data_IF_183002586133
#
_entry.id   IF_183002586133
#
_cell.length_a   1.000
_cell.length_b   1.000
_cell.length_c   1.000
_cell.angle_alpha   90.00
_cell.angle_beta   90.00
_cell.angle_gamma   90.00
#
_symmetry.space_group_name_H-M   'P 1'
#
loop_
_entity.id
_entity.type
_entity.pdbx_description
1 polymer ?
#
# COMPACT_ATOMS: atom_id res chain seq x y z
N UNK A 1 4.47 -13.80 -10.29
CA UNK A 1 3.05 -13.41 -10.13
C UNK A 1 2.19 -14.67 -9.25
N UNK A 2 1.93 -14.87 -8.86
CA UNK A 2 0.94 -15.93 -8.08
C UNK A 2 -0.10 -16.00 -9.24
N UNK A 3 -0.19 -17.52 -9.40
CA UNK A 3 -1.30 -17.87 -10.39
C UNK A 3 -2.98 -17.64 -10.00
N UNK A 4 -3.67 -17.43 -10.50
CA UNK A 4 -5.13 -17.63 -10.51
C UNK A 4 -5.14 -19.16 -10.61
N UNK A 5 -6.10 -20.10 -9.83
CA UNK A 5 -6.23 -21.18 -9.81
C UNK A 5 -7.83 -21.91 -9.14
N UNK A 6 -7.73 -22.96 -8.83
CA UNK A 6 -9.02 -23.56 -8.47
C UNK A 6 -9.42 -23.45 -6.95
N UNK A 7 -8.38 -22.59 -6.24
CA UNK A 7 -8.76 -22.46 -5.03
C UNK A 7 -9.41 -21.00 -5.38
N UNK A 8 -8.74 -20.01 -6.01
CA UNK A 8 -9.23 -19.18 -6.01
C UNK A 8 -11.29 -19.23 -6.73
N UNK A 9 -11.06 -20.15 -7.96
CA UNK A 9 -12.38 -20.46 -7.79
C UNK A 9 -13.05 -20.87 -6.95
N UNK A 10 -12.69 -21.75 -6.25
CA UNK A 10 -13.41 -22.24 -4.74
C UNK A 10 -14.10 -20.96 -4.20
N UNK A 11 -13.03 -20.22 -3.74
CA UNK A 11 -13.21 -18.92 -2.89
C UNK A 11 -14.65 -17.83 -3.43
N UNK A 12 -14.68 -18.14 -4.82
CA UNK A 12 -15.46 -17.17 -5.69
C UNK A 12 -16.74 -18.32 -5.51
N UNK A 13 -16.74 -19.00 -5.21
CA UNK A 13 -17.82 -20.35 -5.65
C UNK A 13 -18.40 -19.97 -4.00
N UNK A 14 -17.55 -20.05 -2.84
CA UNK A 14 -18.48 -20.26 -1.95
C UNK A 14 -18.82 -18.71 -1.65
N UNK A 15 -18.43 -18.00 -1.49
CA UNK A 15 -18.87 -15.86 -1.58
C UNK A 15 -20.38 -15.86 -2.55
N UNK A 16 -20.35 -16.25 -3.69
CA UNK A 16 -21.46 -16.49 -4.48
C UNK A 16 -22.52 -17.80 -3.27
N UNK A 17 -22.39 -18.68 -3.45
CA UNK A 17 -23.26 -19.20 -2.47
C UNK A 17 -23.86 -18.23 -1.29
N UNK A 18 -22.84 -17.83 -0.55
CA UNK A 18 -23.60 -17.25 0.88
C UNK A 18 -24.69 -16.01 0.50
N UNK A 19 -24.59 -15.47 -0.95
CA UNK A 19 -25.01 -14.54 -1.42
C UNK A 19 -25.54 -13.24 -1.10
N UNK A 20 -24.08 -13.10 0.32
CA UNK A 20 -23.96 -11.55 0.18
C UNK A 20 -22.47 -10.87 -0.31
N UNK A 21 -22.60 -10.45 -1.65
CA UNK A 21 -21.62 -10.02 -1.88
C UNK A 21 -21.16 -8.46 -1.63
N UNK A 22 -21.94 -7.78 -0.73
CA UNK A 22 -21.60 -6.21 -0.34
C UNK A 22 -20.92 -6.45 0.94
N UNK A 23 -19.43 -5.73 0.81
CA UNK A 23 -18.70 -6.02 2.05
C UNK A 23 -19.03 -4.72 3.29
N UNK A 24 -19.82 -4.57 2.96
CA UNK A 24 -20.72 -3.37 3.91
C UNK A 24 -21.93 -3.94 4.71
N UNK A 25 -22.39 -5.20 4.54
CA UNK A 25 -23.21 -5.34 4.87
C UNK A 25 -22.47 -6.47 6.17
N UNK A 26 -23.82 -6.63 7.52
CA UNK A 26 -23.67 -7.46 8.86
C UNK A 26 -23.06 -8.76 8.79
N UNK A 27 -22.30 -9.39 8.12
CA UNK A 27 -21.68 -10.35 7.57
C UNK A 27 -20.44 -10.72 6.50
N UNK A 28 -19.92 -9.31 6.88
CA UNK A 28 -18.75 -9.33 5.60
C UNK A 28 -17.82 -10.29 6.50
N UNK A 29 -17.47 -11.00 5.37
CA UNK A 29 -16.59 -12.66 5.64
C UNK A 29 -15.72 -12.96 5.53
N UNK A 30 -15.39 -12.50 4.36
CA UNK A 30 -14.04 -12.76 2.99
C UNK A 30 -12.71 -11.32 2.94
N UNK A 31 -13.74 -10.07 3.30
CA UNK A 31 -12.88 -8.72 3.26
C UNK A 31 -12.36 -8.66 4.37
N UNK A 32 -13.53 -8.86 5.23
CA UNK A 32 -12.63 -8.89 6.77
C UNK A 32 -11.91 -9.79 7.16
N UNK A 33 -12.29 -10.72 6.60
CA UNK A 33 -10.80 -12.19 6.56
C UNK A 33 -9.99 -11.94 6.58
N UNK A 34 -9.48 -11.01 5.18
CA UNK A 34 -8.50 -10.68 4.29
C UNK A 34 -7.58 -9.58 4.99
N UNK A 35 -8.37 -8.19 5.69
CA UNK A 35 -7.67 -7.16 6.07
C UNK A 35 -7.43 -7.60 7.25
N UNK A 36 -7.90 -8.34 8.24
CA UNK A 36 -7.08 -8.86 9.61
C UNK A 36 -6.15 -9.54 9.30
N UNK A 37 -5.77 -10.43 8.46
CA UNK A 37 -4.90 -11.17 7.92
C UNK A 37 -3.76 -10.67 7.02
N UNK A 38 -4.35 -9.67 6.79
CA UNK A 38 -3.66 -8.38 5.59
C UNK A 38 -2.79 -7.69 6.65
N UNK A 39 -3.34 -7.26 7.62
CA UNK A 39 -2.73 -6.76 8.84
C UNK A 39 -1.66 -7.13 9.47
N UNK A 40 -2.48 -8.14 9.84
CA UNK A 40 -1.16 -9.05 10.72
C UNK A 40 0.33 -9.58 10.14
N UNK A 41 -0.07 -9.81 8.92
CA UNK A 41 0.90 -10.29 7.67
C UNK A 41 2.14 -9.11 7.90
N UNK A 42 1.78 -7.87 7.55
CA UNK A 42 2.65 -6.24 7.23
C UNK A 42 2.38 -5.82 9.00
N UNK A 43 2.13 -5.97 10.08
CA UNK A 43 2.23 -5.82 11.41
C UNK A 43 1.77 -4.26 11.61
N UNK A 44 0.65 -3.88 10.75
CA UNK A 44 -0.51 -2.81 10.74
C UNK A 44 -1.36 -3.29 11.81
N UNK A 45 -2.12 -2.41 12.35
CA UNK A 45 -3.31 -2.12 13.43
C UNK A 45 -4.40 -2.74 12.28
N UNK A 46 -4.29 -1.94 11.30
CA UNK A 46 -5.83 -1.92 9.95
C UNK A 46 -5.05 -2.04 8.67
N UNK A 47 -6.26 -2.56 8.23
CA UNK A 47 -5.72 -3.04 6.60
C UNK A 47 -7.79 -2.63 6.28
N UNK A 48 -7.40 -1.48 4.87
CA UNK A 48 -9.01 -1.49 4.30
C UNK A 48 -8.86 -2.10 2.83
N UNK A 49 -9.48 -3.04 2.60
CA UNK A 49 -9.79 -3.61 1.27
C UNK A 49 -10.67 -2.00 0.49
N UNK A 50 -9.91 -2.38 -0.90
CA UNK A 50 -10.58 -0.99 -1.72
C UNK A 50 -10.56 -1.64 -2.97
N UNK A 51 -11.15 -1.12 -3.85
CA UNK A 51 -11.41 -1.61 -5.40
C UNK A 51 -10.04 -1.24 -6.03
N UNK A 52 -9.04 -0.43 -5.99
CA UNK A 52 -7.85 -0.57 -6.29
C UNK A 52 -6.73 0.43 -5.94
N UNK A 53 -5.66 0.26 -6.30
CA UNK A 53 -4.25 0.67 -5.76
C UNK A 53 -4.00 2.64 -6.17
N UNK A 54 -4.64 2.85 -6.83
CA UNK A 54 -4.82 4.48 -7.06
C UNK A 54 -6.23 4.55 -6.40
N UNK A 55 -7.34 3.90 -5.72
CA UNK A 55 -8.28 4.17 -4.67
C UNK A 55 -7.39 4.33 -3.49
N UNK A 56 -6.83 3.27 -3.18
CA UNK A 56 -6.11 3.17 -1.75
C UNK A 56 -5.04 4.52 -1.68
N UNK A 57 -4.62 5.17 -2.36
CA UNK A 57 -4.00 6.44 -2.44
C UNK A 57 -4.38 7.18 -2.11
N UNK A 58 -5.64 7.83 -2.96
CA UNK A 58 -6.69 8.58 -3.14
C UNK A 58 -6.94 8.64 -1.48
N UNK A 59 -7.53 7.43 -0.62
CA UNK A 59 -8.21 7.32 -0.09
C UNK A 59 -7.28 7.11 1.53
N UNK A 60 -6.08 6.79 1.32
CA UNK A 60 -4.98 7.10 2.56
C UNK A 60 -5.12 9.14 2.63
N UNK A 61 -4.41 9.51 1.64
CA UNK A 61 -4.43 11.05 1.24
C UNK A 61 -5.05 11.90 2.09
N UNK A 62 -6.62 11.25 1.30
CA UNK A 62 -8.09 12.56 2.05
C UNK A 62 -8.27 12.17 3.25
N UNK A 63 -7.69 11.14 4.09
CA UNK A 63 -7.69 10.25 5.15
C UNK A 63 -6.76 11.03 6.06
N UNK A 64 -5.57 11.53 5.68
CA UNK A 64 -4.77 12.20 6.04
C UNK A 64 -5.23 14.07 6.14
N UNK A 65 -6.22 14.30 5.55
CA UNK A 65 -6.45 15.53 5.69
C UNK A 65 -6.30 16.72 4.34
N UNK A 66 -5.79 15.71 3.23
CA UNK A 66 -4.46 16.09 2.44
C UNK A 66 -6.07 16.56 1.09
N UNK A 67 -6.01 17.94 0.88
CA UNK A 67 -6.59 18.89 -0.10
C UNK A 67 -6.49 19.96 -0.63
N UNK A 68 -6.86 20.85 -1.41
CA UNK A 68 -7.32 21.81 -2.00
C UNK A 68 -6.04 22.87 -1.16
N UNK A 69 -5.02 23.34 -1.93
CA UNK A 69 -3.91 24.85 -1.24
C UNK A 69 -2.98 23.87 -0.33
N UNK A 70 -3.30 22.23 -0.54
CA UNK A 70 -1.99 21.55 -0.16
C UNK A 70 -1.11 20.88 -0.51
N UNK A 71 0.29 20.62 -0.44
CA UNK A 71 1.20 20.06 -1.58
C UNK A 71 1.39 18.78 -0.91
N UNK A 72 1.97 17.59 -1.58
CA UNK A 72 2.46 16.50 -1.08
C UNK A 72 3.59 16.34 -2.32
N UNK A 73 4.54 16.03 -1.67
CA UNK A 73 6.12 15.51 -2.17
C UNK A 73 5.69 14.28 -2.45
N UNK A 74 6.10 14.05 -4.00
CA UNK A 74 6.24 12.81 -4.93
C UNK A 74 7.13 12.92 -5.53
N UNK A 75 7.80 11.73 -5.58
CA UNK A 75 8.83 10.91 -6.50
C UNK A 75 9.05 10.68 -7.91
N UNK A 76 9.77 11.96 -9.02
CA UNK A 76 9.46 12.34 -10.05
C UNK A 76 9.80 10.80 -11.25
N UNK A 77 10.24 9.60 -10.37
CA UNK A 77 9.84 8.35 -10.68
C UNK A 77 9.64 7.55 -10.06
N UNK A 78 7.93 7.19 -11.00
CA UNK A 78 6.75 6.66 -10.19
C UNK A 78 5.96 6.24 -11.48
N UNK A 79 5.22 5.51 -10.74
CA UNK A 79 3.96 5.15 -11.65
C UNK A 79 2.95 6.53 -11.94
N UNK A 80 2.31 6.53 -12.85
CA UNK A 80 1.14 8.25 -12.86
C UNK A 80 -0.06 8.11 -11.62
N UNK A 81 -0.39 7.07 -11.02
CA UNK A 81 -0.88 6.92 -10.14
C UNK A 81 -0.56 7.78 -8.97
N UNK A 82 0.61 7.81 -8.63
CA UNK A 82 0.99 8.60 -7.19
C UNK A 82 0.41 10.21 -7.43
N UNK A 83 1.11 10.58 -8.28
CA UNK A 83 0.64 12.58 -8.52
C UNK A 83 -0.19 12.59 -9.10
N UNK A 84 -0.94 11.42 -9.57
CA UNK A 84 -2.64 11.61 -9.55
C UNK A 84 -3.24 11.05 -8.82
N UNK A 85 -3.21 10.86 -7.59
CA UNK A 85 -4.22 10.62 -6.52
C UNK A 85 -4.25 11.88 -6.03
N UNK A 86 -2.92 12.80 -5.99
CA UNK A 86 -2.72 14.09 -5.28
C UNK A 86 -3.58 14.59 -6.12
N UNK A 87 -3.62 14.94 -7.30
CA UNK A 87 -4.62 15.92 -8.38
C UNK A 87 -6.13 16.03 -8.18
N UNK A 88 -6.45 14.44 -7.92
CA UNK A 88 -7.88 14.03 -7.99
C UNK A 88 -8.68 14.57 -6.56
N UNK A 89 -8.08 14.43 -5.44
CA UNK A 89 -7.94 15.04 -3.87
C UNK A 89 -7.65 17.01 -4.49
N UNK A 90 -7.47 17.28 -5.25
CA UNK A 90 -7.19 18.72 -5.91
C UNK A 90 -6.03 19.63 -4.97
N UNK A 91 -5.45 18.77 -4.82
CA UNK A 91 -3.92 19.11 -3.46
C UNK A 91 -2.31 18.72 -4.75
N UNK A 92 -1.53 19.78 -4.33
CA UNK A 92 -0.63 19.71 -5.70
C UNK A 92 0.54 18.87 -5.35
N UNK A 93 0.69 18.19 -6.38
CA UNK A 93 2.11 17.05 -6.27
C UNK A 93 3.09 17.77 -6.66
N UNK A 94 4.86 18.06 -5.76
CA UNK A 94 5.82 18.32 -5.92
C UNK A 94 6.38 17.62 -6.51
N UNK A 95 7.28 17.62 -7.03
CA UNK A 95 8.22 16.30 -7.68
C UNK A 95 9.16 16.41 -6.78
N UNK A 96 9.73 15.46 -6.48
CA UNK A 96 11.27 15.50 -5.34
C UNK A 96 12.00 14.60 -6.54
N UNK A 97 13.24 14.46 -6.89
CA UNK A 97 14.21 14.29 -7.35
C UNK A 97 14.14 12.61 -6.89
N UNK A 98 14.82 11.80 -7.50
CA UNK A 98 15.51 10.25 -7.57
C UNK A 98 16.86 10.19 -7.26
N UNK A 99 17.69 9.31 -6.79
CA UNK A 99 18.86 8.89 -6.25
C UNK A 99 19.69 7.82 -6.97
N UNK A 100 20.52 7.24 -6.84
CA UNK A 100 21.37 6.46 -7.47
C UNK A 100 20.13 4.72 -7.14
N UNK A 101 19.53 4.56 -5.80
CA UNK A 101 18.52 3.70 -5.27
C UNK A 101 17.22 3.47 -6.23
N UNK A 102 16.95 4.32 -7.61
CA UNK A 102 15.65 4.45 -8.07
C UNK A 102 14.62 4.92 -7.31
N UNK A 103 14.56 5.80 -6.22
CA UNK A 103 13.93 5.57 -5.12
C UNK A 103 14.11 7.53 -4.57
N UNK A 104 13.20 7.93 -3.71
CA UNK A 104 13.11 9.44 -3.65
C UNK A 104 14.03 9.82 -2.95
N UNK A 105 14.97 11.03 -3.59
CA UNK A 105 16.48 11.80 -3.02
C UNK A 105 15.84 12.36 -1.41
N UNK A 106 16.48 11.57 -0.32
CA UNK A 106 16.07 12.71 1.08
C UNK A 106 16.90 14.43 0.96
N UNK A 107 17.74 14.08 0.10
CA UNK A 107 18.26 15.86 0.08
C UNK A 107 17.01 16.98 -0.12
N UNK A 108 17.27 16.35 -1.90
CA UNK A 108 16.24 16.84 -2.79
C UNK A 108 14.58 17.34 -1.94
N UNK A 109 14.10 15.96 -1.15
CA UNK A 109 13.09 15.69 -0.83
C UNK A 109 13.15 16.95 0.46
N UNK A 110 13.69 17.12 1.56
CA UNK A 110 14.07 18.34 2.58
C UNK A 110 14.19 19.63 2.17
N UNK A 111 14.89 19.45 0.93
CA UNK A 111 14.81 21.38 0.16
C UNK A 111 13.38 21.48 -0.52
N UNK A 112 12.47 20.86 -1.03
CA UNK A 112 11.20 20.99 -1.65
C UNK A 112 9.83 21.32 -0.74
N UNK A 113 10.35 20.78 1.24
CA UNK A 113 8.91 21.24 1.72
C UNK A 113 8.91 22.80 1.75
N UNK A 114 7.59 23.16 1.71
CA UNK A 114 7.18 24.47 1.95
C UNK A 114 6.02 24.58 3.08
N UNK A 115 5.57 26.20 3.13
CA UNK A 115 4.89 25.77 4.54
C UNK A 115 3.83 25.32 3.75
N UNK A 116 2.96 24.99 2.83
CA UNK A 116 1.77 24.26 2.34
C UNK A 116 2.23 22.57 2.21
N UNK A 117 3.08 22.35 2.36
CA UNK A 117 3.48 20.85 2.26
C UNK A 117 2.78 20.12 3.50
N UNK A 118 1.80 19.07 3.03
CA UNK A 118 1.35 18.46 4.17
C UNK A 118 1.59 17.08 4.31
N UNK A 119 1.88 16.09 3.23
CA UNK A 119 2.46 15.18 3.04
C UNK A 119 3.73 14.77 2.24
N UNK A 120 4.35 13.49 2.75
CA UNK A 120 5.34 13.10 1.90
C UNK A 120 4.62 11.36 1.01
N UNK A 121 4.63 11.34 -0.06
CA UNK A 121 4.05 9.91 -0.96
C UNK A 121 5.50 9.29 -1.54
N UNK A 122 6.51 8.45 -0.46
CA UNK A 122 7.50 7.80 -0.86
C UNK A 122 6.82 6.47 -1.55
N UNK A 123 7.64 5.79 -2.86
CA UNK A 123 7.32 4.97 -3.40
C UNK A 123 8.44 4.02 -3.64
N UNK A 124 7.56 2.94 -3.41
CA UNK A 124 8.47 1.87 -3.06
C UNK A 124 8.67 0.84 -4.57
N UNK A 125 9.51 1.76 -5.51
CA UNK A 125 9.28 1.83 -6.72
C UNK A 125 10.27 -0.20 -6.94
N UNK A 126 9.05 -0.83 -7.99
CA UNK A 126 9.90 -2.18 -8.22
C UNK A 126 10.36 -3.02 -6.82
N UNK A 127 9.71 -3.25 -5.87
CA UNK A 127 10.27 -4.17 -4.95
C UNK A 127 11.45 -3.33 -4.06
N UNK A 128 12.00 -1.59 -4.71
CA UNK A 128 12.79 -1.56 -3.55
C UNK A 128 12.67 -0.32 -2.70
N UNK A 129 12.64 -0.55 -1.72
CA UNK A 129 12.08 0.39 -0.50
C UNK A 129 12.47 1.93 -0.58
N UNK A 130 12.16 2.97 -0.08
CA UNK A 130 12.73 4.30 -0.07
C UNK A 130 13.43 4.22 1.24
N UNK A 131 14.52 5.06 1.22
CA UNK A 131 15.53 5.19 2.57
C UNK A 131 14.94 5.83 3.78
N UNK A 132 13.69 4.85 4.55
CA UNK A 132 12.60 5.44 5.24
C UNK A 132 13.48 5.67 6.20
N UNK A 133 14.77 5.59 6.83
CA UNK A 133 15.35 6.04 7.79
C UNK A 133 15.83 7.45 7.92
N UNK A 134 16.20 7.82 6.72
CA UNK A 134 16.15 9.42 6.26
C UNK A 134 15.06 9.99 5.90
N UNK A 135 13.95 9.98 5.68
CA UNK A 135 12.51 10.13 4.99
C UNK A 135 11.73 10.61 6.63
N UNK A 136 11.97 9.88 7.05
CA UNK A 136 10.92 9.60 8.51
C UNK A 136 11.55 10.68 9.78
N UNK A 137 12.75 11.25 9.72
CA UNK A 137 13.40 12.23 10.72
C UNK A 137 12.70 13.52 9.83
N UNK A 138 12.88 13.47 8.43
CA UNK A 138 12.48 14.73 7.91
C UNK A 138 10.73 15.19 7.81
N UNK A 139 10.53 14.27 7.74
CA UNK A 139 8.68 14.07 7.91
C UNK A 139 8.46 14.74 9.29
N UNK A 140 8.96 14.05 10.84
CA UNK A 140 9.08 14.37 11.68
C UNK A 140 9.59 15.92 12.13
N UNK A 141 10.89 15.84 11.31
CA UNK A 141 10.89 17.19 11.85
C UNK A 141 9.80 18.79 11.22
N UNK A 142 8.94 18.20 10.23
CA UNK A 142 8.37 19.37 9.30
C UNK A 142 6.91 19.25 9.72
N UNK A 143 6.69 17.90 10.51
CA UNK A 143 5.30 17.79 10.78
C UNK A 143 4.50 17.05 9.91
N UNK A 144 5.35 16.85 9.04
CA UNK A 144 4.05 15.98 7.59
C UNK A 144 3.82 14.56 8.15
N UNK A 145 3.31 14.27 7.36
CA UNK A 145 2.30 12.53 7.04
C UNK A 145 2.65 12.18 6.11
N UNK A 146 3.07 10.73 6.21
CA UNK A 146 4.21 10.21 5.25
C UNK A 146 2.85 8.56 5.02
N UNK A 147 2.33 8.92 3.60
CA UNK A 147 1.55 7.96 2.70
C UNK A 147 2.32 7.40 2.09
N UNK A 148 2.68 5.85 2.49
CA UNK A 148 3.35 5.01 1.81
C UNK A 148 2.91 4.38 0.28
N UNK A 149 3.52 4.82 -0.89
CA UNK A 149 2.82 4.07 -2.22
C UNK A 149 3.71 2.70 -2.30
N UNK A 150 3.55 1.76 -1.36
CA UNK A 150 3.88 0.09 -1.08
C UNK A 150 3.44 -0.75 -3.06
N UNK A 151 2.44 0.07 -3.63
CA UNK A 151 1.46 -0.52 -4.30
C UNK A 151 2.32 -1.96 -5.30
N UNK A 152 3.95 -1.55 -5.41
CA UNK A 152 4.88 -2.43 -6.67
C UNK A 152 6.20 -2.68 -5.00
N UNK A 153 5.16 -3.06 -3.75
CA UNK A 153 6.10 -3.63 -2.69
C UNK A 153 5.46 -4.75 -1.55
N UNK A 154 4.46 -5.61 -2.05
CA UNK A 154 3.74 -6.26 -1.46
C UNK A 154 4.54 -6.98 -0.96
N UNK A 155 4.55 -7.58 0.43
CA UNK A 155 5.83 -8.41 0.90
C UNK A 155 6.84 -8.27 0.79
N UNK A 156 7.46 -6.88 0.68
CA UNK A 156 8.68 -6.73 0.60
C UNK A 156 9.16 -5.99 2.11
N UNK A 157 10.60 -6.27 2.64
CA UNK A 157 10.62 -5.64 3.62
C UNK A 157 11.94 -4.46 3.64
N UNK A 158 11.60 -3.41 4.78
CA UNK A 158 13.05 -2.61 4.78
C UNK A 158 13.48 -2.66 6.55
N UNK A 159 14.50 -3.43 6.62
CA UNK A 159 14.82 -3.52 8.20
C UNK A 159 14.05 -4.55 8.28
N UNK A 160 13.21 -4.69 9.74
CA UNK A 160 12.09 -5.53 10.71
C UNK A 160 11.11 -5.25 10.30
N UNK A 161 10.32 -4.46 9.50
CA UNK A 161 9.23 -3.98 8.81
C UNK A 161 8.92 -3.87 7.49
N UNK A 162 7.83 -4.53 7.04
CA UNK A 162 6.93 -4.44 5.88
C UNK A 162 6.66 -2.90 5.03
N UNK A 163 7.18 -2.37 3.76
CA UNK A 163 6.96 -1.51 3.30
C UNK A 163 5.12 -1.43 2.94
N UNK A 164 4.37 -0.63 3.43
CA UNK A 164 3.72 -0.21 3.47
C UNK A 164 2.83 0.06 4.92
N UNK A 165 3.94 -0.54 5.98
CA UNK A 165 3.37 -0.17 7.48
C UNK A 165 4.88 0.37 8.11
N UNK A 166 5.40 1.38 7.54
CA UNK A 166 6.65 2.29 7.85
C UNK A 166 6.51 3.56 8.13
N UNK A 167 5.44 4.54 7.38
CA UNK A 167 4.86 5.46 7.83
C UNK A 167 3.81 5.70 8.54
N UNK A 168 2.86 6.95 8.28
CA UNK A 168 1.42 6.90 8.71
C UNK A 168 0.22 5.64 8.38
N UNK A 169 0.34 5.75 7.06
CA UNK A 169 -0.22 5.05 5.82
C UNK A 169 0.10 4.63 5.38
N UNK A 170 -0.33 3.48 4.30
CA UNK A 170 0.58 3.02 3.25
C UNK A 170 -0.78 2.42 2.13
N UNK A 171 -0.56 2.14 0.88
CA UNK A 171 -1.24 1.71 -0.34
C UNK A 171 -0.70 0.56 -0.91
N UNK A 172 -1.21 -0.27 -0.86
CA UNK A 172 -1.49 -1.65 -1.80
C UNK A 172 -2.00 -1.69 -2.86
N UNK A 173 -1.61 -2.26 -4.14
CA UNK A 173 -1.85 -2.40 -5.22
C UNK A 173 -2.73 -4.01 -5.36
N UNK A 174 -3.38 -4.60 -5.91
CA UNK A 174 -3.60 -5.64 -5.87
C UNK A 174 -4.03 -6.45 -7.49
N UNK A 175 -3.54 -5.08 -8.69
CA UNK A 175 -3.73 -5.37 -9.92
C UNK A 175 -3.37 -6.25 -10.55
N UNK A 176 -3.33 -7.23 -12.10
CA UNK A 176 -3.00 -8.67 -12.38
C UNK A 176 -1.14 -8.12 -12.36
N UNK A 177 -0.65 -7.03 -12.39
CA UNK A 177 0.96 -7.44 -12.46
C UNK A 177 1.77 -7.43 -11.15
N UNK A 178 0.62 -7.69 -9.77
CA UNK A 178 1.44 -7.14 -8.81
C UNK A 178 1.94 -8.89 -8.26
N UNK A 179 2.62 -8.57 -6.89
CA UNK A 179 2.49 -9.80 -6.27
C UNK A 179 1.48 -10.54 -5.97
N UNK A 180 0.37 -9.76 -5.16
CA UNK A 180 -0.69 -10.17 -5.33
C UNK A 180 -1.18 -9.84 -5.56
N UNK A 181 -2.29 -11.18 -6.51
CA UNK A 181 -3.60 -10.16 -7.98
C UNK A 181 -4.48 -10.87 -7.83
N UNK A 182 -5.78 -10.02 -8.34
CA UNK A 182 -7.36 -10.77 -8.64
C UNK A 182 -7.82 -9.77 -10.14
N UNK A 183 -6.81 -9.22 -10.51
CA UNK A 183 -7.09 -8.43 -11.85
C UNK A 183 -7.01 -7.16 -11.53
N UNK A 184 -7.97 -6.56 -10.55
CA UNK A 184 -7.75 -5.08 -9.74
C UNK A 184 -8.17 -5.59 -8.61
N UNK A 185 -7.40 -4.35 -7.75
CA UNK A 185 -8.05 -4.26 -6.55
C UNK A 185 -7.12 -3.58 -5.46
N UNK A 186 -7.08 -3.06 -4.54
CA UNK A 186 -6.01 -2.31 -3.41
C UNK A 186 -6.13 -2.36 -2.18
N UNK A 187 -5.31 -1.88 -1.26
CA UNK A 187 -5.67 -2.06 0.13
C UNK A 187 -5.20 -0.61 1.15
N UNK A 188 -5.58 -0.09 1.96
CA UNK A 188 -5.18 1.05 2.92
C UNK A 188 -4.61 0.44 4.12
N UNK A 189 -3.63 0.81 4.54
CA UNK A 189 -2.97 0.21 5.82
C UNK A 189 -2.34 1.43 6.44
N UNK A 190 -2.91 1.11 7.68
CA UNK A 190 -2.34 2.25 9.05
C UNK A 190 -2.38 1.38 10.34
N UNK A 191 -1.73 2.20 11.39
CA UNK A 191 -1.96 1.65 12.89
C UNK A 191 -2.35 2.96 13.51
N UNK A 192 -3.27 4.02 12.66
CA UNK A 192 -3.74 5.02 13.32
C UNK A 192 -4.81 4.81 13.58
N UNK A 193 -5.44 4.78 14.61
CA UNK A 193 -7.34 5.01 14.47
C UNK A 193 -7.61 5.84 13.89
N UNK A 194 -7.67 7.41 14.04
CA UNK A 194 -8.10 8.64 13.43
C UNK A 194 -8.07 8.56 12.01
N UNK A 195 -7.00 7.72 11.29
CA UNK A 195 -6.83 7.38 10.15
C UNK A 195 -7.47 6.45 9.10
N UNK A 196 -7.61 5.18 10.26
CA UNK A 196 -8.58 4.44 9.64
C UNK A 196 -10.25 4.60 9.23
N UNK A 197 -10.59 5.61 10.75
CA UNK A 197 -11.94 5.82 10.79
C UNK A 197 -12.02 6.72 9.43
N UNK A 198 -10.78 7.44 9.09
CA UNK A 198 -11.72 8.85 8.30
C UNK A 198 -11.31 8.31 6.87
N UNK A 199 -10.29 7.13 6.65
CA UNK A 199 -10.14 6.26 5.42
C UNK A 199 -11.76 5.39 4.88
N UNK A 200 -12.16 4.72 6.33
CA UNK A 200 -13.21 4.14 6.24
C UNK A 200 -14.55 4.84 5.66
N UNK A 201 -14.67 5.93 6.37
CA UNK A 201 -15.59 6.98 6.04
C UNK A 201 -15.61 7.34 4.27
N UNK A 202 -14.15 7.42 3.66
CA UNK A 202 -14.13 8.59 2.83
C UNK A 202 -14.11 7.26 1.50
N UNK A 203 -13.95 5.67 1.97
CA UNK A 203 -14.00 4.59 0.85
C UNK A 203 -15.36 4.22 0.27
N UNK A 204 -16.19 4.73 1.78
CA UNK A 204 -17.90 4.48 1.51
C UNK A 204 -19.19 5.86 1.52
N UNK A 205 -18.37 6.87 0.64
CA UNK A 205 -19.30 8.09 0.02
C UNK A 205 -19.20 9.02 1.31
N UNK A 206 -18.68 8.69 2.79
CA UNK A 206 -19.06 9.03 3.98
C UNK A 206 -20.11 8.21 4.43
N UNK A 207 -20.76 7.48 4.49
CA UNK A 207 -21.69 6.93 4.82
C UNK A 207 -21.22 6.22 5.94
N UNK A 208 -22.19 6.28 7.11
CA UNK A 208 -21.90 5.46 8.50
C UNK A 208 -21.72 4.20 8.75
N UNK A 209 -20.28 3.70 8.23
CA UNK A 209 -20.17 1.95 9.04
C UNK A 209 -20.21 2.31 10.52
N UNK A 210 -21.78 2.07 10.89
CA UNK A 210 -22.33 2.69 11.97
C UNK A 210 -21.02 1.87 13.63
N UNK A 211 -21.12 0.78 12.82
CA UNK A 211 -19.97 0.09 13.95
C UNK A 211 -18.26 0.70 14.03
N UNK A 212 -18.21 1.78 13.56
CA UNK A 212 -16.86 2.31 13.81
C UNK A 212 -16.83 3.39 14.45
N UNK A 213 -17.88 4.15 14.66
CA UNK A 213 -18.14 5.47 15.80
C UNK A 213 -17.53 4.56 17.30
N UNK A 214 -17.20 3.50 17.12
CA UNK A 214 -16.57 3.41 18.59
C UNK A 214 -14.85 3.22 18.70
N UNK A 215 -14.30 3.23 16.79
CA UNK A 215 -12.81 4.03 16.90
C UNK A 215 -12.80 5.12 16.80
N UNK A 216 -13.53 6.01 16.90
CA UNK A 216 -13.03 7.63 16.71
C UNK A 216 -14.33 8.28 16.53
N UNK A 217 -14.40 9.49 17.38
CA UNK A 217 -15.50 11.25 17.63
C UNK A 217 -15.26 11.57 16.05
N UNK A 218 -14.35 11.26 15.04
CA UNK A 218 -14.21 11.94 13.66
C UNK A 218 -15.66 12.27 13.35
N UNK A 219 -16.16 13.03 12.73
CA UNK A 219 -17.31 13.52 11.87
C UNK A 219 -17.28 13.14 10.63
N UNK A 220 -18.00 12.58 9.73
CA UNK A 220 -18.12 12.38 8.61
C UNK A 220 -18.14 13.05 7.46
N UNK A 221 -17.36 12.77 6.22
CA UNK A 221 -17.13 13.85 5.61
C UNK A 221 -17.41 12.93 4.45
N UNK A 222 -17.29 14.19 2.84
CA UNK A 222 -17.97 13.39 1.28
C UNK A 222 -16.71 12.15 1.51
N UNK A 223 -16.62 11.43 0.65
CA UNK A 223 -16.33 10.15 -0.24
C UNK A 223 -16.45 10.16 -1.31
N UNK A 224 -15.70 9.02 -1.68
CA UNK A 224 -16.43 8.17 -3.29
C UNK A 224 -16.42 6.91 -2.78
N UNK A 225 -17.13 5.97 -4.27
CA UNK A 225 -17.52 4.73 -3.66
C UNK A 225 -16.63 3.94 -4.21
N UNK A 226 -15.06 3.63 -3.43
CA UNK A 226 -14.23 2.80 -3.41
C UNK A 226 -14.24 1.35 -3.01
N UNK A 227 -15.17 1.02 -2.82
CA UNK A 227 -15.94 -0.23 -1.76
C UNK A 227 -15.00 -1.72 -2.52
N UNK A 228 -14.40 -2.53 -2.18
CA UNK A 228 -14.34 -3.80 -2.92
C UNK A 228 -15.67 -4.56 -2.64
N UNK A 229 -15.93 -6.09 -3.00
CA UNK A 229 -16.68 -6.83 -3.35
C UNK A 229 -15.73 -8.29 -2.10
N UNK A 230 -17.16 -9.14 -1.63
CA UNK A 230 -16.92 -9.74 -0.96
C UNK A 230 -16.02 -10.99 -1.96
N UNK A 231 -16.41 -11.04 -3.34
CA UNK A 231 -15.44 -11.86 -4.07
C UNK A 231 -14.35 -11.47 -4.64
N UNK A 232 -13.79 -10.44 -4.36
CA UNK A 232 -12.47 -9.66 -3.82
C UNK A 232 -12.18 -9.91 -2.89
N UNK A 233 -12.64 -10.03 -1.90
CA UNK A 233 -12.51 -10.69 -0.67
C UNK A 233 -11.16 -11.56 -0.59
N UNK A 234 -12.60 -12.98 -1.13
CA UNK A 234 -12.07 -13.99 -1.05
C UNK A 234 -10.82 -14.63 -1.70
N UNK A 235 -11.23 -13.88 -2.84
CA UNK A 235 -9.79 -14.28 -3.99
C UNK A 235 -8.65 -13.36 -3.06
N UNK A 236 -9.08 -12.18 -2.60
CA UNK A 236 -7.33 -11.71 -1.96
C UNK A 236 -6.39 -12.90 -0.45
N UNK A 237 -7.59 -13.32 0.17
CA UNK A 237 -7.76 -14.51 1.21
C UNK A 237 -6.60 -15.41 0.64
N UNK A 238 -7.04 -16.32 -0.69
CA UNK A 238 -6.39 -16.95 -1.26
C UNK A 238 -4.53 -17.08 -1.60
N UNK A 239 -4.98 -15.38 -2.16
CA UNK A 239 -3.32 -14.90 -2.91
C UNK A 239 -2.33 -14.61 -1.48
N UNK A 240 -3.50 -14.12 -0.93
CA UNK A 240 -2.34 -14.03 0.48
C UNK A 240 -1.64 -15.21 1.17
N UNK A 241 -2.19 -16.21 1.02
CA UNK A 241 -1.86 -17.39 1.57
C UNK A 241 -0.51 -17.83 0.48
N UNK A 242 -0.34 -17.45 -0.50
CA UNK A 242 0.19 -17.84 -1.72
C UNK A 242 1.37 -16.79 -1.90
N UNK A 243 1.64 -16.36 -0.78
CA UNK A 243 2.73 -14.60 -0.76
C UNK A 243 4.60 -15.16 -0.95
N UNK A 244 4.32 -15.42 0.75
CA UNK A 244 5.52 -16.03 0.82
C UNK A 244 6.32 -17.15 0.25
N UNK A 245 5.66 -18.03 -0.05
CA UNK A 245 6.16 -19.11 -1.11
C UNK A 245 6.48 -18.35 -2.61
N UNK A 246 5.60 -17.62 -3.15
CA UNK A 246 6.33 -16.38 -4.23
C UNK A 246 7.28 -15.50 -3.68
N UNK A 247 7.28 -14.92 -2.80
CA UNK A 247 8.41 -14.27 -2.62
C UNK A 247 10.08 -14.69 -2.50
N UNK A 248 9.46 -16.19 -1.52
CA UNK A 248 11.20 -17.06 -1.53
C UNK A 248 11.81 -17.20 -2.98
N UNK A 249 10.67 -17.75 -3.85
CA UNK A 249 10.82 -18.18 -5.01
C UNK A 249 11.58 -16.89 -6.37
N UNK A 250 11.00 -15.83 -5.93
CA UNK A 250 11.57 -14.33 -6.79
C UNK A 250 12.87 -14.11 -5.84
N UNK A 251 12.68 -13.80 -4.67
CA UNK A 251 14.44 -13.89 -4.13
C UNK A 251 15.38 -14.89 -4.65
N UNK A 252 14.97 -16.12 -4.70
CA UNK A 252 16.01 -17.12 -4.97
C UNK A 252 16.49 -16.98 -6.71
N UNK A 253 15.63 -16.29 -7.43
CA UNK A 253 15.67 -15.94 -9.00
C UNK A 253 16.58 -14.74 -9.21
N UNK A 254 16.50 -14.11 -8.44
CA UNK A 254 17.07 -12.71 -8.54
C UNK A 254 18.68 -13.06 -8.01
N UNK A 255 18.80 -13.63 -6.79
CA UNK A 255 20.00 -14.03 -6.17
C UNK A 255 20.94 -14.67 -7.07
N UNK A 256 20.29 -15.80 -8.15
CA UNK A 256 21.09 -16.34 -9.43
C UNK A 256 21.41 -15.24 -10.40
N UNK A 257 20.55 -13.96 -10.77
CA UNK A 257 20.56 -13.69 -11.47
C UNK A 257 21.59 -12.28 -11.17
N UNK A 258 21.55 -11.61 -10.41
CA UNK A 258 22.32 -10.34 -9.76
C UNK A 258 23.90 -10.87 -10.09
N UNK A 259 24.70 -11.99 -9.77
CA UNK A 259 26.08 -11.86 -9.96
C UNK A 259 26.30 -11.82 -11.42
N UNK A 260 25.53 -12.52 -12.30
CA UNK A 260 25.44 -12.17 -13.65
C UNK A 260 25.23 -11.16 -14.52
N UNK A 261 24.28 -10.44 -13.75
CA UNK A 261 24.27 -8.95 -14.06
C UNK A 261 25.15 -7.93 -14.08
N UNK A 262 25.57 -8.11 -12.57
CA UNK A 262 27.36 -7.62 -12.12
C UNK A 262 28.19 -7.34 -13.10
N UNK A 263 28.46 -8.61 -13.68
CA UNK A 263 29.75 -8.68 -14.41
C UNK A 263 29.53 -7.95 -15.67
N UNK A 264 28.85 -7.54 -15.99
CA UNK A 264 28.68 -6.89 -16.91
C UNK A 264 29.03 -5.19 -17.28
N UNK A 265 30.12 -4.65 -18.08
CA UNK A 265 30.80 -3.99 -18.47
C UNK A 265 29.75 -2.32 -19.00
N UNK A 266 28.37 -3.03 -19.20
CA UNK A 266 27.15 -2.09 -19.89
C UNK A 266 25.59 -1.73 -18.82
N UNK A 267 26.00 -2.75 -17.71
CA UNK A 267 24.60 -2.65 -17.16
C UNK A 267 25.61 -2.18 -15.65
N UNK A 268 24.43 -1.44 -15.19
CA UNK A 268 24.97 -0.92 -13.57
C UNK A 268 23.09 -1.34 -13.08
N UNK A 269 23.98 -2.00 -11.73
CA UNK A 269 22.99 -2.65 -11.20
C UNK A 269 22.76 -1.43 -10.00
N UNK A 270 21.37 -0.54 -10.02
CA UNK A 270 21.20 0.24 -8.99
C UNK A 270 21.17 -0.34 -7.45
N UNK A 271 22.20 0.34 -6.63
CA UNK A 271 22.01 -0.09 -5.02
C UNK A 271 20.71 -0.72 -4.70
N UNK A 272 19.98 -1.57 -3.43
CA UNK A 272 19.24 -1.80 -2.97
C UNK A 272 19.38 -1.34 -1.10
N UNK A 273 18.95 -0.91 -0.55
CA UNK A 273 18.40 -0.17 0.86
C UNK A 273 17.93 -1.36 1.41
N UNK A 274 17.23 -2.47 1.17
CA UNK A 274 16.83 -3.66 2.10
C UNK A 274 17.03 -4.88 1.37
N UNK A 275 16.86 -6.39 2.08
CA UNK A 275 16.48 -7.16 1.71
C UNK A 275 15.37 -7.44 1.31
N UNK A 276 15.47 -8.51 0.28
CA UNK A 276 14.18 -8.73 -0.31
C UNK A 276 13.39 -9.84 0.43
N UNK A 277 12.61 -9.37 1.49
CA UNK A 277 11.84 -10.65 2.65
C UNK A 277 11.34 -11.78 2.42
N UNK A 278 12.03 -12.74 3.27
CA UNK A 278 11.35 -13.93 4.04
C UNK A 278 12.24 -13.89 4.93
N UNK A 279 12.34 -13.95 5.99
CA UNK A 279 13.09 -14.47 6.85
C UNK A 279 13.04 -15.81 6.65
N UNK A 280 14.39 -16.58 6.35
CA UNK A 280 14.48 -18.30 6.55
C UNK A 280 13.89 -18.85 7.63
N UNK A 281 13.92 -18.24 8.49
CA UNK A 281 13.54 -18.70 9.85
C UNK A 281 12.40 -18.82 10.00
N UNK A 282 11.81 -18.15 9.95
CA UNK A 282 9.59 -18.24 10.21
C UNK A 282 8.67 -18.57 8.96
N UNK A 283 9.47 -19.92 8.09
CA UNK A 283 9.19 -20.51 7.37
C UNK A 283 7.88 -21.70 7.56
N UNK A 284 8.25 -21.51 9.10
CA UNK A 284 7.00 -23.13 9.43
C UNK A 284 5.86 -22.26 10.74
N UNK A 285 5.22 -20.90 10.27
CA UNK A 285 4.19 -20.85 11.11
C UNK A 285 3.06 -20.83 9.96
#
# INVERSE_FOLDING_TARGET
>A
MASLGVREWLAVGRAIAEGNLLRHADKAHFCAAFEHRLAAYVGSKYALTVNGGTSALICALAAAGVGPGDEVLVPAYTWLATPAAVVIIGAVPILVDINDTLTMDPIDLERKVTPFTKAIAPVHMLNRPCAMHEIMPIARKYRLLVIEDACQAVGVRYKDKFCGALGDAGAFSFNKFKNINIGEGGAVLTSDDRLFARALNFHDLGSFARDLMEISDEAPFVGMNMRATEIEGAMLDVQLSKLRPMMARLRRRHDAMEPILARSAKLRVAPRLCELGADPEQADL
#
